data_IF_749158396135
#
_entry.id   IF_749158396135
#
_cell.length_a   1.000
_cell.length_b   1.000
_cell.length_c   1.000
_cell.angle_alpha   90.00
_cell.angle_beta   90.00
_cell.angle_gamma   90.00
#
_symmetry.space_group_name_H-M   'P 1'
#
loop_
_entity.id
_entity.type
_entity.pdbx_description
1 polymer ?
#
# COMPACT_ATOMS: atom_id res chain seq x y z
N UNK A 1 24.29 -6.48 54.35
CA UNK A 1 23.95 -7.01 52.61
C UNK A 1 23.00 -6.22 51.77
N UNK A 2 23.48 -5.83 51.07
CA UNK A 2 22.14 -4.54 50.48
C UNK A 2 21.67 -5.46 49.26
N UNK A 3 20.50 -5.34 49.32
CA UNK A 3 19.82 -5.54 47.97
C UNK A 3 20.16 -5.39 46.75
N UNK A 4 20.61 -6.14 45.26
CA UNK A 4 20.29 -4.94 44.71
C UNK A 4 18.97 -4.45 43.57
N UNK A 5 18.96 -3.11 43.71
CA UNK A 5 17.70 -2.29 43.12
C UNK A 5 17.66 -2.55 41.69
N UNK A 6 16.63 -3.09 40.89
CA UNK A 6 16.31 -3.38 39.52
C UNK A 6 16.41 -1.72 39.19
N UNK A 7 17.26 -1.13 38.97
CA UNK A 7 17.04 0.28 37.47
C UNK A 7 17.40 -0.29 36.30
N UNK A 8 17.06 -0.70 35.59
CA UNK A 8 16.24 0.74 34.52
C UNK A 8 15.60 -0.18 33.69
N UNK A 9 14.51 1.27 34.04
CA UNK A 9 13.44 1.24 32.61
C UNK A 9 14.09 0.76 31.18
N UNK A 10 14.07 0.04 30.55
CA UNK A 10 14.29 -0.41 28.82
C UNK A 10 13.52 0.82 28.78
N UNK A 11 13.44 2.04 28.29
CA UNK A 11 12.50 3.31 27.18
C UNK A 11 12.24 2.42 25.79
N UNK A 12 11.08 1.68 25.98
CA UNK A 12 10.60 0.81 24.57
C UNK A 12 10.45 2.02 23.59
N UNK A 13 11.72 2.34 23.08
CA UNK A 13 11.41 3.53 21.94
C UNK A 13 10.96 3.11 21.27
N UNK A 14 9.60 3.82 21.04
CA UNK A 14 8.31 3.46 19.90
C UNK A 14 9.01 4.31 19.01
N UNK A 15 9.30 3.08 17.74
CA UNK A 15 9.70 3.25 16.82
C UNK A 15 9.27 4.52 15.53
N UNK A 16 8.13 4.58 15.92
CA UNK A 16 7.47 5.89 15.23
C UNK A 16 6.74 7.00 16.06
N UNK A 17 7.13 7.01 17.58
CA UNK A 17 7.52 8.05 17.87
C UNK A 17 8.04 9.70 17.42
N UNK A 18 7.66 10.40 18.09
CA UNK A 18 8.27 12.06 17.49
C UNK A 18 9.58 12.03 17.11
N UNK A 19 10.95 11.73 17.87
CA UNK A 19 11.82 11.86 17.80
C UNK A 19 12.61 10.58 17.45
N UNK A 20 12.06 9.48 16.79
CA UNK A 20 12.23 8.29 16.14
C UNK A 20 12.87 8.41 14.55
N UNK A 21 13.41 7.66 13.77
CA UNK A 21 13.91 7.68 12.50
C UNK A 21 12.74 7.69 11.64
N UNK A 22 11.56 7.17 12.03
CA UNK A 22 10.03 7.05 11.43
C UNK A 22 9.10 8.06 11.60
N UNK A 23 9.51 8.87 12.90
CA UNK A 23 8.53 9.86 13.34
C UNK A 23 7.82 10.43 12.52
N UNK A 24 8.04 10.87 11.52
CA UNK A 24 7.63 11.75 10.54
C UNK A 24 7.49 10.88 8.96
N UNK A 25 7.26 9.65 9.05
CA UNK A 25 7.12 8.59 7.66
C UNK A 25 5.44 8.85 7.71
N UNK A 26 5.20 9.28 6.53
CA UNK A 26 3.62 9.06 5.90
C UNK A 26 2.85 7.90 5.96
N UNK A 27 4.13 6.87 6.20
CA UNK A 27 3.61 5.32 5.72
C UNK A 27 4.22 4.35 6.43
N UNK A 28 4.31 2.87 7.07
CA UNK A 28 5.26 2.20 6.56
C UNK A 28 4.58 0.70 6.17
N UNK A 29 5.89 0.03 5.91
CA UNK A 29 5.74 -1.69 4.85
C UNK A 29 6.23 -2.35 5.83
N UNK A 30 5.61 -3.23 6.52
CA UNK A 30 5.80 -4.07 7.30
C UNK A 30 5.76 -5.46 6.82
N UNK A 31 7.24 -6.52 6.61
CA UNK A 31 7.27 -7.68 6.25
C UNK A 31 5.79 -8.70 7.06
N UNK A 32 4.96 -9.42 6.14
CA UNK A 32 3.96 -9.93 6.85
C UNK A 32 4.61 -11.42 6.44
N UNK A 33 4.50 -12.18 5.71
CA UNK A 33 5.02 -13.81 5.38
C UNK A 33 6.52 -14.09 5.77
N UNK A 34 6.34 -15.53 5.49
CA UNK A 34 7.84 -15.48 6.12
C UNK A 34 8.70 -15.66 5.28
N UNK A 35 8.76 -15.47 4.03
CA UNK A 35 9.38 -15.21 2.92
C UNK A 35 9.35 -13.51 2.99
N UNK A 36 8.86 -12.78 3.15
CA UNK A 36 9.60 -11.33 3.49
C UNK A 36 9.95 -10.67 4.35
N UNK A 37 9.75 -11.16 6.02
CA UNK A 37 10.47 -11.60 6.78
C UNK A 37 11.78 -11.75 6.66
N UNK A 38 12.46 -13.12 6.26
CA UNK A 38 13.35 -13.38 5.83
C UNK A 38 14.13 -12.47 4.85
N UNK A 39 13.61 -11.81 3.79
CA UNK A 39 14.45 -10.80 2.63
C UNK A 39 14.74 -9.99 3.23
N UNK A 40 13.48 -9.39 4.71
CA UNK A 40 13.93 -8.20 5.24
C UNK A 40 14.98 -8.50 5.97
N UNK A 41 15.49 -9.44 6.66
CA UNK A 41 16.47 -10.35 7.58
C UNK A 41 17.54 -9.94 6.71
N UNK A 42 17.95 -10.71 5.57
CA UNK A 42 19.00 -10.54 4.20
C UNK A 42 19.08 -9.26 4.25
N UNK A 43 18.43 -8.14 3.60
CA UNK A 43 18.76 -6.48 3.88
C UNK A 43 19.41 -5.64 4.85
N UNK A 44 19.22 -6.60 5.76
CA UNK A 44 19.80 -5.75 7.07
C UNK A 44 21.08 -6.28 7.07
N UNK A 45 21.48 -7.29 6.98
CA UNK A 45 22.69 -8.08 7.53
C UNK A 45 23.24 -7.47 6.31
N UNK A 46 23.27 -7.61 4.51
CA UNK A 46 23.92 -6.46 3.69
C UNK A 46 23.83 -4.81 4.39
N UNK A 47 23.69 -4.77 5.05
CA UNK A 47 23.56 -3.04 5.38
C UNK A 47 24.73 -3.54 6.93
N UNK A 48 24.62 -4.45 7.41
CA UNK A 48 24.79 -4.40 8.67
C UNK A 48 26.96 -4.97 8.07
N UNK A 49 26.83 -5.63 7.26
CA UNK A 49 28.34 -5.71 6.92
C UNK A 49 28.89 -4.60 6.40
N UNK A 50 28.77 -3.01 6.53
CA UNK A 50 29.30 -2.43 6.35
C UNK A 50 30.18 -1.62 7.47
N UNK A 51 29.92 -2.59 8.83
CA UNK A 51 30.45 -2.07 10.06
C UNK A 51 31.49 -2.89 10.39
N UNK A 52 31.75 -3.80 9.68
CA UNK A 52 32.92 -4.82 9.83
C UNK A 52 34.27 -4.72 8.87
N UNK A 53 34.10 -4.58 7.77
CA UNK A 53 34.77 -3.81 6.68
C UNK A 53 35.54 -2.47 6.39
N UNK A 54 35.05 -1.95 7.80
CA UNK A 54 35.43 -0.28 7.70
C UNK A 54 37.33 0.12 7.18
N UNK A 55 38.16 -0.22 6.41
CA UNK A 55 39.07 0.06 6.18
C UNK A 55 39.68 0.22 4.92
N UNK A 56 38.95 0.42 3.77
CA UNK A 56 39.59 0.21 2.45
C UNK A 56 38.55 1.00 1.63
N UNK A 57 37.24 1.04 1.72
CA UNK A 57 35.98 1.32 0.33
C UNK A 57 35.15 2.42 0.83
N UNK A 58 35.51 3.75 0.56
CA UNK A 58 34.90 5.08 0.74
C UNK A 58 33.77 4.97 -0.41
N UNK A 59 33.40 4.31 -1.52
CA UNK A 59 32.53 4.86 -2.57
C UNK A 59 31.88 3.18 -2.44
N UNK A 60 31.64 1.61 -1.66
CA UNK A 60 30.37 1.21 -1.33
C UNK A 60 29.49 1.42 -0.38
N UNK A 61 30.15 2.33 0.78
CA UNK A 61 29.59 3.30 1.95
C UNK A 61 28.50 3.72 1.53
N UNK A 62 28.20 4.26 0.18
CA UNK A 62 27.05 5.11 -0.17
C UNK A 62 26.16 4.66 -0.73
N UNK A 63 25.96 2.96 -1.05
CA UNK A 63 24.45 2.34 -1.49
C UNK A 63 24.29 2.11 -0.05
N UNK A 64 25.00 1.79 1.02
CA UNK A 64 23.99 0.94 1.91
C UNK A 64 23.58 2.09 2.80
N UNK A 65 24.16 3.15 3.08
CA UNK A 65 23.66 4.30 3.89
C UNK A 65 22.69 4.66 3.44
N UNK A 66 22.68 5.08 1.79
CA UNK A 66 21.17 5.24 1.34
C UNK A 66 19.98 3.78 1.69
N UNK A 67 20.10 2.63 1.50
CA UNK A 67 19.09 1.93 2.09
C UNK A 67 18.78 1.80 3.46
N UNK A 68 19.69 2.29 3.99
CA UNK A 68 19.49 2.31 5.40
C UNK A 68 18.69 3.43 6.27
N UNK A 69 18.41 4.58 5.53
CA UNK A 69 17.57 5.40 6.00
C UNK A 69 16.27 5.42 5.53
N UNK A 70 15.75 4.67 4.97
CA UNK A 70 14.28 4.28 4.58
C UNK A 70 13.67 3.03 5.63
N UNK A 71 14.69 2.46 6.53
CA UNK A 71 14.35 1.44 7.30
C UNK A 71 14.57 1.79 8.63
N UNK A 72 13.73 0.95 9.61
CA UNK A 72 14.12 0.55 11.36
C UNK A 72 13.93 -0.34 11.16
N UNK A 73 14.96 -1.40 12.00
CA UNK A 73 15.18 -2.57 12.92
C UNK A 73 15.03 -2.73 14.14
N UNK A 74 15.40 -4.15 14.77
CA UNK A 74 15.19 -4.36 16.25
C UNK A 74 17.21 -4.46 16.18
N UNK A 75 17.11 -3.92 17.47
CA UNK A 75 18.63 -3.93 17.38
C UNK A 75 19.05 -5.20 18.32
N UNK A 76 18.22 -6.75 18.21
CA UNK A 76 18.65 -7.85 18.33
C UNK A 76 17.86 -8.50 17.57
N UNK A 77 18.25 -9.63 17.30
CA UNK A 77 17.60 -10.59 16.31
C UNK A 77 16.98 -11.48 17.46
N UNK A 78 15.42 -12.09 17.06
CA UNK A 78 14.64 -12.46 17.03
C UNK A 78 14.61 -14.08 16.97
N UNK A 79 13.65 -15.06 17.12
CA UNK A 79 13.80 -16.46 16.49
C UNK A 79 12.18 -16.60 15.95
N UNK A 80 11.77 -16.87 14.96
CA UNK A 80 10.67 -17.27 14.09
C UNK A 80 10.61 -18.29 13.65
N UNK A 81 9.88 -19.15 14.74
CA UNK A 81 9.75 -20.66 14.21
C UNK A 81 9.32 -20.88 12.55
N UNK A 82 8.40 -20.21 11.93
CA UNK A 82 7.53 -19.90 10.38
C UNK A 82 8.94 -19.50 9.24
N UNK A 83 9.37 -18.82 9.98
CA UNK A 83 10.99 -18.34 9.04
C UNK A 83 11.54 -19.49 8.98
N UNK A 84 12.30 -20.10 10.26
CA UNK A 84 12.34 -21.06 10.66
C UNK A 84 12.62 -22.67 9.41
N UNK A 85 11.16 -22.80 9.34
CA UNK A 85 10.81 -23.93 8.52
C UNK A 85 10.82 -23.67 6.95
N UNK A 86 10.59 -22.27 6.77
CA UNK A 86 10.75 -21.50 5.69
C UNK A 86 11.76 -21.89 4.85
N UNK A 87 13.01 -21.35 5.63
CA UNK A 87 14.55 -21.41 5.06
C UNK A 87 14.89 -23.20 4.99
N UNK A 88 14.44 -23.86 5.82
CA UNK A 88 14.77 -25.19 6.11
C UNK A 88 13.98 -26.17 4.76
N UNK A 89 13.05 -25.65 4.44
CA UNK A 89 12.36 -25.84 3.51
C UNK A 89 13.03 -25.48 1.94
N UNK A 90 13.49 -24.38 1.80
CA UNK A 90 14.17 -23.81 0.62
C UNK A 90 15.77 -24.32 0.60
N UNK A 91 16.57 -24.94 1.80
CA UNK A 91 17.88 -25.22 1.35
C UNK A 91 17.26 -26.92 1.03
N UNK A 92 16.62 -27.45 1.71
CA UNK A 92 16.27 -28.77 1.10
C UNK A 92 16.29 -28.61 -0.44
N UNK A 93 15.10 -27.98 -1.08
CA UNK A 93 14.85 -28.08 -2.39
C UNK A 93 15.83 -27.64 -3.69
N UNK A 94 17.38 -26.74 -2.62
CA UNK A 94 18.01 -26.48 -3.06
C UNK A 94 19.33 -27.49 -3.44
N UNK A 95 19.42 -28.23 -2.64
CA UNK A 95 20.54 -29.92 -2.53
C UNK A 95 20.13 -30.06 -3.49
N UNK A 96 20.75 -30.53 -4.78
CA UNK A 96 20.93 -31.26 -5.74
C UNK A 96 20.99 -32.90 -5.24
N UNK A 97 20.10 -33.86 -5.37
CA UNK A 97 19.60 -34.81 -4.77
C UNK A 97 20.53 -35.54 -6.17
N UNK A 98 21.56 -35.96 -5.23
CA UNK A 98 22.66 -37.38 -6.53
C UNK A 98 21.63 -38.51 -6.19
N UNK A 99 21.78 -39.21 -7.61
CA UNK A 99 20.98 -40.65 -7.03
C UNK A 99 22.27 -41.90 -6.79
N UNK A 100 22.48 -41.62 -5.74
CA UNK A 100 23.65 -43.05 -5.01
C UNK A 100 23.65 -43.96 -4.28
N UNK A 101 22.61 -44.59 -4.23
CA UNK A 101 22.92 -46.33 -3.27
C UNK A 101 23.41 -45.85 -2.21
N UNK A 102 22.85 -46.83 -1.06
CA UNK A 102 22.41 -47.91 -0.16
C UNK A 102 24.08 -47.62 0.42
N UNK A 103 24.39 -46.86 1.69
CA UNK A 103 25.33 -47.44 2.41
C UNK A 103 25.03 -46.77 4.22
N UNK A 104 24.26 -48.10 5.02
CA UNK A 104 23.66 -47.58 6.52
C UNK A 104 25.45 -47.07 6.88
N UNK A 105 25.12 -45.46 7.37
CA UNK A 105 24.98 -44.62 8.01
C UNK A 105 24.70 -43.94 9.10
N UNK A 106 24.43 -43.80 10.12
CA UNK A 106 23.48 -43.08 11.10
C UNK A 106 23.63 -41.47 11.38
N UNK A 107 23.16 -41.00 9.74
CA UNK A 107 23.19 -39.44 9.81
C UNK A 107 22.15 -39.11 10.60
N UNK A 108 22.90 -38.25 11.38
CA UNK A 108 21.90 -37.37 12.87
C UNK A 108 21.09 -36.59 11.68
N UNK A 109 19.81 -36.86 12.05
CA UNK A 109 19.09 -35.67 11.74
C UNK A 109 19.40 -34.55 12.39
N UNK A 110 20.22 -33.80 11.96
CA UNK A 110 20.86 -32.45 12.57
C UNK A 110 19.18 -31.66 12.47
N UNK A 111 18.93 -31.47 14.06
CA UNK A 111 18.03 -30.25 14.16
C UNK A 111 18.13 -29.21 13.33
N UNK A 112 16.98 -29.08 12.69
CA UNK A 112 16.84 -27.68 12.29
C UNK A 112 17.54 -26.44 13.26
N UNK A 113 18.32 -26.05 12.62
CA UNK A 113 19.12 -24.85 12.55
C UNK A 113 18.06 -23.65 13.19
N UNK A 114 17.51 -23.23 14.64
CA UNK A 114 17.26 -21.92 14.92
C UNK A 114 17.48 -20.95 13.89
N UNK A 115 16.39 -20.41 13.01
CA UNK A 115 16.99 -19.05 11.94
C UNK A 115 16.36 -17.97 13.16
N UNK A 116 17.65 -17.15 13.20
CA UNK A 116 17.29 -15.92 14.15
C UNK A 116 17.10 -14.56 12.58
N UNK A 117 16.36 -13.64 12.95
CA UNK A 117 16.16 -12.64 11.95
C UNK A 117 16.23 -11.17 12.54
N UNK A 118 16.55 -10.90 12.04
CA UNK A 118 16.08 -9.22 12.05
C UNK A 118 14.83 -8.80 11.95
N UNK A 119 14.14 -8.24 12.91
CA UNK A 119 12.37 -7.41 12.57
C UNK A 119 12.89 -6.60 12.15
N UNK A 120 11.72 -5.81 11.84
CA UNK A 120 11.61 -3.98 11.71
C UNK A 120 10.47 -3.93 10.75
N UNK A 121 10.78 -2.85 9.83
CA UNK A 121 9.41 -2.04 8.73
C UNK A 121 10.45 -1.14 8.02
N UNK A 122 10.06 -0.99 6.63
CA UNK A 122 10.42 0.04 5.80
C UNK A 122 9.69 1.49 6.29
N UNK A 123 9.97 2.35 6.48
CA UNK A 123 8.56 3.44 6.28
C UNK A 123 9.20 4.88 5.06
N UNK A 124 7.98 5.47 4.56
CA UNK A 124 7.74 6.49 3.52
C UNK A 124 7.54 7.77 4.30
N UNK A 125 9.22 8.31 4.20
CA UNK A 125 9.34 9.93 4.51
C UNK A 125 9.06 10.54 3.47
N UNK A 126 8.55 12.07 3.16
CA UNK A 126 8.42 12.56 2.06
C UNK A 126 9.56 13.77 2.35
N UNK A 127 10.17 13.87 3.53
CA UNK A 127 11.01 14.81 4.22
C UNK A 127 12.81 13.72 3.57
N UNK A 128 12.62 12.73 3.16
CA UNK A 128 13.80 11.71 2.77
C UNK A 128 13.80 11.86 1.34
N UNK A 129 14.98 12.26 0.71
CA UNK A 129 15.00 12.33 -0.47
C UNK A 129 15.27 11.17 -1.29
N UNK A 130 13.95 10.89 -2.41
CA UNK A 130 14.55 9.88 -3.23
C UNK A 130 15.21 10.11 -4.51
N UNK A 131 15.62 8.48 -5.17
CA UNK A 131 16.52 8.88 -6.39
C UNK A 131 15.63 9.37 -7.45
N UNK A 132 14.52 9.33 -7.83
CA UNK A 132 13.75 9.75 -8.59
C UNK A 132 12.51 11.21 -8.00
N UNK A 133 12.99 12.13 -7.98
CA UNK A 133 11.56 12.91 -6.96
C UNK A 133 10.90 13.04 -7.79
N UNK A 134 10.43 12.86 -9.02
CA UNK A 134 8.86 12.83 -9.84
C UNK A 134 8.33 11.71 -10.21
N UNK A 135 8.88 10.35 -9.52
CA UNK A 135 8.05 9.54 -9.91
C UNK A 135 7.68 8.65 -8.27
N UNK A 136 8.26 8.93 -6.98
CA UNK A 136 8.05 8.64 -5.69
C UNK A 136 8.68 7.79 -5.03
N UNK A 137 8.53 6.38 -4.17
CA UNK A 137 9.49 5.56 -3.90
C UNK A 137 9.54 4.25 -4.55
N UNK A 138 10.55 4.20 -5.26
CA UNK A 138 10.61 2.85 -5.91
C UNK A 138 11.20 1.99 -4.98
N UNK A 139 10.67 0.82 -5.13
CA UNK A 139 10.74 -0.18 -4.82
C UNK A 139 11.61 -1.18 -5.53
N UNK A 140 12.28 -2.58 -4.58
CA UNK A 140 12.99 -3.81 -5.80
C UNK A 140 13.54 -4.40 -4.91
N UNK A 141 14.50 -4.89 -5.66
CA UNK A 141 15.66 -6.18 -5.72
C UNK A 141 17.32 -5.33 -5.93
N UNK A 142 18.02 -5.85 -5.01
CA UNK A 142 19.34 -5.19 -4.69
C UNK A 142 19.45 -5.69 -6.74
N UNK A 143 20.58 -4.67 -7.00
CA UNK A 143 21.30 -4.64 -8.28
C UNK A 143 22.83 -4.72 -7.73
N UNK A 144 23.23 -5.97 -8.14
CA UNK A 144 24.72 -6.38 -7.58
C UNK A 144 25.54 -5.63 -8.64
N UNK A 145 25.06 -5.15 -9.93
CA UNK A 145 25.66 -3.72 -11.00
C UNK A 145 25.79 -2.93 -9.57
N UNK A 146 24.66 -2.28 -9.75
CA UNK A 146 24.49 -1.23 -8.77
C UNK A 146 25.53 -1.39 -7.87
N UNK A 147 25.47 -1.45 -6.67
CA UNK A 147 26.52 -2.11 -5.72
C UNK A 147 27.91 -1.69 -6.13
N UNK A 148 28.98 -2.59 -7.47
CA UNK A 148 29.64 -2.68 -8.04
C UNK A 148 30.10 -0.72 -8.61
N UNK A 149 29.12 -0.32 -8.98
CA UNK A 149 28.86 1.22 -9.63
C UNK A 149 28.87 2.19 -8.30
N UNK A 150 28.64 2.07 -7.15
CA UNK A 150 27.93 2.84 -6.49
C UNK A 150 26.89 3.54 -6.47
N UNK A 151 25.89 3.12 -6.84
CA UNK A 151 24.31 3.24 -7.74
C UNK A 151 23.10 2.96 -6.78
N UNK A 152 22.82 2.99 -5.95
CA UNK A 152 20.82 2.54 -5.51
C UNK A 152 20.28 2.43 -6.87
N UNK A 153 19.54 1.71 -6.73
CA UNK A 153 18.62 1.27 -8.25
C UNK A 153 17.58 1.59 -7.74
N UNK A 154 16.93 1.45 -6.30
CA UNK A 154 15.78 1.92 -5.77
C UNK A 154 15.74 2.63 -4.73
N UNK A 155 14.77 3.32 -3.98
CA UNK A 155 14.94 3.71 -2.80
C UNK A 155 14.82 2.45 -1.63
N UNK A 156 13.37 1.98 -1.74
CA UNK A 156 13.49 0.79 -0.75
C UNK A 156 13.90 -0.55 -1.70
N UNK A 157 14.87 -1.31 -0.69
CA UNK A 157 15.34 -2.53 -1.01
C UNK A 157 14.41 -3.91 -0.66
N UNK A 158 13.80 -4.36 -0.90
CA UNK A 158 13.21 -5.34 -0.97
C UNK A 158 13.96 -7.05 -0.53
N UNK A 159 14.75 -7.24 -1.47
CA UNK A 159 15.41 -8.32 -1.13
C UNK A 159 16.62 -7.89 -2.05
N UNK A 160 17.69 -8.83 -1.55
CA UNK A 160 18.99 -8.81 -2.34
C UNK A 160 19.13 -10.33 -3.32
N UNK A 161 18.30 -11.32 -2.49
CA UNK A 161 17.71 -12.29 -3.72
C UNK A 161 17.20 -12.63 -4.66
N UNK A 162 17.39 -13.05 -5.62
CA UNK A 162 16.67 -13.21 -7.10
C UNK A 162 15.60 -14.09 -6.63
N UNK A 163 15.24 -15.10 -5.80
CA UNK A 163 14.30 -15.65 -5.26
C UNK A 163 12.93 -14.93 -5.19
N UNK A 164 11.87 -15.07 -5.16
CA UNK A 164 10.67 -15.01 -4.93
C UNK A 164 10.15 -13.64 -5.96
N UNK A 165 10.68 -13.83 -7.07
CA UNK A 165 9.81 -12.58 -8.19
C UNK A 165 10.02 -11.95 -8.32
N UNK A 166 10.56 -10.49 -7.07
CA UNK A 166 11.00 -9.35 -7.49
C UNK A 166 12.12 -8.86 -8.36
N UNK A 167 11.44 -8.14 -8.90
CA UNK A 167 12.09 -7.43 -10.35
C UNK A 167 12.88 -6.02 -9.38
N UNK A 168 14.23 -5.87 -10.07
CA UNK A 168 15.13 -4.88 -9.74
C UNK A 168 14.86 -3.51 -9.06
N UNK A 169 13.52 -3.07 -10.02
CA UNK A 169 13.22 -2.07 -10.03
C UNK A 169 11.46 -2.18 -9.73
N UNK A 170 10.61 -3.07 -9.25
CA UNK A 170 9.91 -3.54 -9.07
C UNK A 170 8.58 -2.99 -9.14
N UNK A 171 8.26 -1.87 -8.12
CA UNK A 171 6.93 -1.19 -8.23
C UNK A 171 7.69 0.53 -7.85
N UNK A 172 6.07 1.14 -7.46
CA UNK A 172 6.23 2.26 -7.31
C UNK A 172 5.25 2.52 -5.98
N UNK A 173 5.44 3.09 -5.16
CA UNK A 173 4.15 3.41 -3.73
C UNK A 173 4.49 5.15 -3.90
N UNK A 174 3.12 5.57 -4.31
CA UNK A 174 3.04 7.20 -3.99
C UNK A 174 1.54 7.57 -3.85
N UNK A 175 1.13 8.61 -3.75
CA UNK A 175 0.03 9.09 -3.55
C UNK A 175 -0.51 9.72 -4.67
N UNK A 176 -1.94 8.80 -4.37
CA UNK A 176 -3.08 9.99 -5.64
C UNK A 176 -3.39 11.38 -5.60
N UNK A 177 -2.93 12.41 -6.57
CA UNK A 177 -3.13 13.54 -6.39
C UNK A 177 -4.45 13.93 -6.06
N UNK A 178 -5.79 13.43 -6.83
CA UNK A 178 -7.12 13.47 -6.53
C UNK A 178 -7.37 13.06 -5.32
N UNK A 179 -7.24 11.17 -4.48
CA UNK A 179 -7.45 10.97 -3.58
C UNK A 179 -6.73 11.25 -2.78
N UNK A 180 -5.86 11.59 -2.36
CA UNK A 180 -4.47 11.77 -1.20
C UNK A 180 -4.10 10.27 -0.73
N UNK A 181 -4.61 9.30 -1.18
CA UNK A 181 -4.71 7.73 -0.97
C UNK A 181 -3.60 7.31 -1.74
N UNK A 182 -2.70 6.63 -0.80
CA UNK A 182 -1.50 5.55 -1.23
C UNK A 182 -1.75 5.26 -2.54
N UNK A 183 -0.70 4.39 -3.15
CA UNK A 183 -0.92 3.84 -4.63
C UNK A 183 0.08 2.83 -5.15
N UNK A 184 -0.10 1.89 -5.38
CA UNK A 184 1.17 1.22 -6.08
C UNK A 184 1.14 0.94 -7.45
N UNK A 185 2.10 0.72 -7.88
CA UNK A 185 2.39 1.38 -9.50
C UNK A 185 3.63 0.21 -9.99
N UNK A 186 3.07 -0.78 -10.93
CA UNK A 186 4.06 -1.76 -11.07
C UNK A 186 5.01 -1.12 -12.46
N UNK A 187 6.14 -1.04 -11.95
CA UNK A 187 7.55 -0.64 -13.08
C UNK A 187 7.56 -1.31 -14.18
N UNK A 188 8.16 -2.54 -13.39
CA UNK A 188 8.56 -3.72 -13.93
C UNK A 188 8.54 -4.94 -13.16
N UNK A 189 7.89 -6.07 -13.55
CA UNK A 189 8.15 -7.41 -13.15
C UNK A 189 7.18 -8.24 -13.43
N UNK A 190 6.81 -9.48 -12.84
CA UNK A 190 5.99 -10.52 -13.44
C UNK A 190 4.30 -9.92 -12.22
N UNK A 191 4.43 -9.26 -11.77
CA UNK A 191 2.89 -8.80 -10.88
C UNK A 191 3.47 -8.49 -9.37
N UNK A 192 2.28 -7.62 -9.32
CA UNK A 192 2.10 -6.68 -7.92
C UNK A 192 0.63 -7.06 -7.50
N UNK A 193 0.50 -7.43 -6.12
CA UNK A 193 -0.96 -7.93 -5.81
C UNK A 193 -1.41 -6.65 -4.56
N UNK A 194 -2.80 -6.07 -4.78
CA UNK A 194 -2.41 -4.83 -3.92
C UNK A 194 -4.41 -5.21 -3.15
N UNK A 195 -4.09 -5.90 -2.03
CA UNK A 195 -5.49 -6.53 -1.35
C UNK A 195 -5.79 -7.46 -2.47
N UNK A 196 -7.05 -7.20 -3.13
CA UNK A 196 -7.85 -8.15 -3.93
C UNK A 196 -7.33 -7.85 -5.43
N UNK A 197 -6.63 -6.50 -6.14
CA UNK A 197 -6.28 -5.65 -7.12
C UNK A 197 -5.03 -6.42 -7.55
N UNK A 198 -4.86 -7.44 -8.79
CA UNK A 198 -3.59 -7.52 -9.34
C UNK A 198 -2.99 -6.69 -10.30
N UNK A 199 -2.08 -6.21 -10.14
CA UNK A 199 -1.17 -5.62 -11.82
C UNK A 199 -0.46 -6.25 -12.21
N UNK A 200 -0.69 -6.33 -13.46
CA UNK A 200 0.17 -7.29 -14.13
C UNK A 200 0.72 -6.91 -15.28
N UNK A 201 0.51 -5.38 -15.60
CA UNK A 201 1.29 -4.66 -16.91
C UNK A 201 1.85 -3.34 -16.10
N UNK A 202 2.54 -2.64 -17.01
CA UNK A 202 3.39 -1.73 -16.60
C UNK A 202 2.02 -0.27 -16.50
N UNK A 203 2.28 0.22 -15.64
CA UNK A 203 1.34 1.44 -15.22
C UNK A 203 -0.01 1.48 -15.05
N UNK A 204 0.02 -0.27 -14.59
CA UNK A 204 -1.37 0.10 -13.78
C UNK A 204 -1.27 0.33 -12.32
N UNK A 205 -2.23 0.43 -11.70
CA UNK A 205 -2.08 1.33 -10.29
C UNK A 205 -3.98 0.54 -9.63
N UNK A 206 -3.30 0.69 -8.19
CA UNK A 206 -3.84 -0.20 -7.37
C UNK A 206 -3.79 1.04 -6.36
N UNK A 207 -5.03 0.95 -5.47
CA UNK A 207 -5.15 2.20 -4.51
C UNK A 207 -5.23 1.50 -3.09
N UNK A 208 -4.71 1.91 -2.25
CA UNK A 208 -4.45 1.78 -1.18
C UNK A 208 -5.51 2.36 0.03
N UNK A 209 -6.74 2.29 -0.15
CA UNK A 209 -8.18 2.57 0.63
C UNK A 209 -8.38 1.75 1.66
N UNK A 210 -7.85 1.10 2.36
CA UNK A 210 -7.56 0.50 3.73
C UNK A 210 -7.15 1.01 4.51
N UNK A 211 -7.10 1.12 5.73
CA UNK A 211 -6.12 1.24 6.99
C UNK A 211 -4.95 0.23 6.93
N UNK A 212 -5.16 -0.66 6.78
CA UNK A 212 -4.40 -1.40 6.51
C UNK A 212 -4.52 -2.25 5.51
N UNK A 213 -3.71 -2.03 4.15
CA UNK A 213 -3.64 -2.63 2.85
C UNK A 213 -2.48 -4.10 2.98
N UNK A 214 -2.72 -4.81 2.17
CA UNK A 214 -1.74 -6.06 1.68
C UNK A 214 -1.10 -6.08 0.66
N UNK A 215 0.20 -5.87 0.46
CA UNK A 215 0.94 -6.03 -0.84
C UNK A 215 1.62 -6.94 -1.02
N UNK A 216 1.81 -7.73 -1.92
CA UNK A 216 2.08 -8.16 -2.65
C UNK A 216 3.36 -7.84 -3.75
N UNK A 217 4.62 -8.27 -3.61
CA UNK A 217 5.61 -7.67 -4.25
C UNK A 217 6.54 -9.08 -4.56
N UNK A 218 6.09 -9.78 -6.38
CA UNK A 218 6.19 -11.10 -6.26
C UNK A 218 5.57 -12.36 -4.98
N UNK A 219 6.30 -12.71 -4.64
CA UNK A 219 6.19 -13.95 -3.25
C UNK A 219 6.41 -13.27 -1.85
N UNK A 220 6.68 -11.70 -1.83
CA UNK A 220 6.89 -10.89 -0.32
C UNK A 220 5.89 -10.27 -0.35
N UNK A 221 5.31 -10.76 0.63
CA UNK A 221 3.80 -9.98 1.55
C UNK A 221 4.44 -8.90 2.59
N UNK A 222 3.59 -7.74 2.49
CA UNK A 222 3.99 -7.01 3.40
C UNK A 222 2.31 -6.21 3.54
N UNK A 223 2.27 -5.73 5.05
CA UNK A 223 1.57 -4.51 5.36
C UNK A 223 2.04 -3.47 5.09
N UNK A 224 0.96 -2.62 4.25
CA UNK A 224 1.11 -1.45 4.26
C UNK A 224 0.24 -0.07 5.11
N UNK A 225 0.58 0.38 6.04
CA UNK A 225 -0.35 1.48 7.12
C UNK A 225 0.08 2.75 6.92
N UNK A 226 -0.98 3.76 6.86
CA UNK A 226 -0.90 5.19 7.03
C UNK A 226 -0.73 5.29 8.37
N UNK A 227 0.38 6.12 8.92
CA UNK A 227 0.73 6.57 10.41
C UNK A 227 0.33 7.45 10.91
N UNK A 228 -0.06 7.42 12.41
CA UNK A 228 -0.41 8.93 12.82
C UNK A 228 -0.23 10.22 12.65
N UNK A 229 1.18 10.27 12.10
CA UNK A 229 1.84 11.81 11.75
C UNK A 229 1.31 11.82 10.33
N UNK A 230 0.92 10.63 9.36
CA UNK A 230 0.50 11.25 8.08
C UNK A 230 -1.39 11.30 8.32
N UNK A 231 -1.75 11.21 9.50
CA UNK A 231 -3.35 11.89 9.88
C UNK A 231 -2.91 13.23 10.13
N UNK A 232 -2.24 13.41 10.82
CA UNK A 232 -2.05 15.17 11.73
C UNK A 232 -1.48 16.15 10.59
N UNK A 233 -2.22 17.51 10.99
CA UNK A 233 -1.91 18.76 10.41
C UNK A 233 -0.99 18.68 9.33
N UNK A 234 0.78 18.42 9.92
CA UNK A 234 1.89 18.30 9.65
C UNK A 234 1.94 17.39 8.31
N UNK A 235 2.22 16.11 8.68
CA UNK A 235 1.82 15.04 7.66
C UNK A 235 1.46 15.10 6.70
N UNK A 236 -0.40 15.70 6.80
CA UNK A 236 -1.19 16.22 5.43
C UNK A 236 -0.26 17.55 4.73
N UNK A 237 0.37 18.58 5.30
CA UNK A 237 1.04 19.37 5.16
C UNK A 237 2.16 19.08 4.06
N UNK A 238 3.11 17.82 4.33
CA UNK A 238 3.96 17.47 4.41
C UNK A 238 3.64 16.46 2.99
N UNK A 239 2.71 15.79 2.98
CA UNK A 239 2.30 14.85 1.65
C UNK A 239 1.55 15.72 0.59
N UNK A 240 1.15 17.23 0.74
CA UNK A 240 0.86 18.10 0.18
C UNK A 240 1.83 18.20 -0.69
N UNK A 241 2.90 19.23 -0.19
CA UNK A 241 4.14 19.20 -0.49
C UNK A 241 4.61 17.93 -1.48
N UNK A 242 4.86 16.76 -0.92
CA UNK A 242 4.99 15.83 -1.88
C UNK A 242 4.67 15.77 -3.16
N UNK A 243 2.95 15.15 -2.86
CA UNK A 243 2.42 15.25 -4.16
C UNK A 243 2.42 16.68 -5.33
N UNK A 244 2.51 17.91 -4.49
CA UNK A 244 2.98 19.00 -5.42
C UNK A 244 3.82 18.98 -6.14
N UNK A 245 4.98 18.40 -5.75
CA UNK A 245 6.65 18.14 -5.77
C UNK A 245 6.59 17.10 -7.61
N UNK A 246 5.79 16.32 -7.10
CA UNK A 246 5.91 15.04 -8.42
C UNK A 246 4.65 16.13 -9.62
N UNK A 247 3.51 16.08 -9.57
CA UNK A 247 2.16 16.50 -9.94
C UNK A 247 2.43 17.82 -10.57
N UNK A 248 2.55 18.75 -10.06
CA UNK A 248 3.09 20.10 -10.08
C UNK A 248 1.44 20.71 -9.02
N UNK A 249 1.06 21.80 -10.02
CA UNK A 249 0.17 22.36 -8.98
C UNK A 249 -1.28 22.54 -9.63
N UNK A 250 -1.11 21.37 -10.20
CA UNK A 250 -2.81 20.92 -10.96
C UNK A 250 -3.00 20.06 -10.28
N UNK A 251 -3.68 20.48 -8.66
CA UNK A 251 -4.52 19.93 -7.68
C UNK A 251 -5.76 19.86 -7.56
N UNK A 252 -6.39 19.30 -7.07
CA UNK A 252 -8.29 19.21 -6.58
C UNK A 252 -8.13 20.38 -6.24
N UNK A 253 -9.24 21.12 -6.05
CA UNK A 253 -9.99 22.11 -5.07
C UNK A 253 -10.21 21.62 -4.08
N UNK A 254 -10.29 22.57 -2.80
CA UNK A 254 -10.51 22.49 -1.28
C UNK A 254 -11.47 21.55 -1.15
N UNK A 255 -12.64 21.74 -1.73
CA UNK A 255 -13.98 21.44 -1.52
C UNK A 255 -13.68 20.08 -2.51
N UNK A 256 -13.20 19.56 -3.02
CA UNK A 256 -12.98 17.71 -3.68
C UNK A 256 -11.84 17.14 -2.35
N UNK A 257 -11.14 18.01 -2.12
CA UNK A 257 -9.96 17.89 -1.38
C UNK A 257 -10.85 17.47 0.38
N UNK A 258 -12.17 17.93 0.59
CA UNK A 258 -12.56 17.70 1.65
C UNK A 258 -13.79 16.79 1.32
N UNK A 259 -13.84 16.18 0.40
CA UNK A 259 -14.73 15.34 -0.08
C UNK A 259 -13.50 14.14 -0.49
N UNK A 260 -12.30 14.15 -0.23
CA UNK A 260 -11.21 13.37 -0.17
C UNK A 260 -11.43 11.97 0.87
N UNK A 261 -11.44 10.96 0.75
CA UNK A 261 -11.89 10.06 1.56
C UNK A 261 -10.82 9.46 2.37
N UNK A 262 -11.24 9.60 3.57
CA UNK A 262 -9.87 8.84 5.02
C UNK A 262 -9.80 7.61 4.52
N UNK A 263 -8.77 6.80 4.76
CA UNK A 263 -8.55 5.40 5.13
C UNK A 263 -9.45 4.70 6.41
N UNK A 264 -10.36 3.68 5.56
CA UNK A 264 -11.10 2.84 6.81
C UNK A 264 -10.04 2.19 7.70
N UNK A 265 -9.92 2.59 9.30
CA UNK A 265 -9.43 1.60 9.61
C UNK A 265 -10.47 0.29 10.52
N UNK A 266 -12.04 0.71 10.25
CA UNK A 266 -12.81 -0.36 11.22
C UNK A 266 -13.40 -0.20 9.79
N UNK A 267 -14.57 -1.75 9.76
CA UNK A 267 -15.63 -1.96 9.02
C UNK A 267 -15.49 -1.63 8.04
N UNK A 268 -14.58 -1.88 7.00
CA UNK A 268 -14.21 -1.80 5.73
C UNK A 268 -15.02 -2.53 4.84
N UNK A 269 -16.22 -1.92 4.34
CA UNK A 269 -17.26 -2.00 3.07
C UNK A 269 -16.73 -2.26 1.44
N UNK A 270 -16.99 -3.13 0.79
CA UNK A 270 -16.63 -2.77 -0.53
C UNK A 270 -17.93 -3.27 -1.22
N UNK A 271 -18.27 -2.38 -2.60
CA UNK A 271 -19.44 -2.62 -3.28
C UNK A 271 -19.03 -3.03 -4.08
N UNK A 272 -18.73 -4.40 -5.63
CA UNK A 272 -18.05 -4.54 -6.35
C UNK A 272 -16.85 -4.59 -6.15
N UNK A 273 -15.77 -3.31 -7.26
CA UNK A 273 -14.63 -3.29 -7.14
C UNK A 273 -14.48 -2.00 -6.15
N UNK A 274 -15.83 -1.44 -5.60
CA UNK A 274 -14.98 0.02 -5.22
C UNK A 274 -15.32 -0.08 -3.40
N UNK A 275 -14.43 0.53 -2.80
CA UNK A 275 -13.54 0.49 -1.25
C UNK A 275 -14.99 1.77 -0.78
N UNK A 276 -15.94 1.60 0.15
CA UNK A 276 -16.34 2.50 0.76
C UNK A 276 -15.78 3.07 1.66
N UNK A 277 -15.43 4.31 1.63
CA UNK A 277 -14.79 5.40 2.44
C UNK A 277 -14.93 6.21 3.38
N UNK A 278 -16.04 6.62 3.59
CA UNK A 278 -16.97 7.79 4.34
C UNK A 278 -17.94 7.27 4.95
N UNK A 279 -18.84 7.82 5.98
CA UNK A 279 -19.71 8.09 6.30
C UNK A 279 -20.98 7.96 5.51
N UNK A 280 -22.30 8.43 5.63
CA UNK A 280 -23.62 8.48 4.81
C UNK A 280 -23.74 10.13 4.36
N UNK A 281 -23.04 10.32 3.04
CA UNK A 281 -23.16 11.76 2.36
C UNK A 281 -24.72 12.05 2.31
N UNK A 282 -25.73 11.35 1.96
CA UNK A 282 -27.07 11.66 2.02
C UNK A 282 -27.62 11.01 2.24
N UNK A 283 -29.13 10.85 2.37
CA UNK A 283 -30.24 9.78 2.33
C UNK A 283 -31.43 10.73 2.35
N UNK A 284 -31.77 9.72 1.33
CA UNK A 284 -33.09 9.97 0.70
C UNK A 284 -33.93 8.82 0.72
N UNK A 285 -35.65 9.22 0.48
CA UNK A 285 -36.62 8.20 0.41
C UNK A 285 -36.35 7.07 -0.19
N UNK A 286 -35.71 7.17 -1.42
CA UNK A 286 -35.39 5.37 -2.00
C UNK A 286 -33.92 5.26 -2.39
N UNK A 287 -33.20 5.99 -1.10
CA UNK A 287 -31.67 5.11 -1.11
C UNK A 287 -30.43 6.27 -0.33
N UNK A 288 -29.84 5.43 -0.17
CA UNK A 288 -28.34 6.32 0.80
C UNK A 288 -27.28 6.47 -0.42
N UNK A 289 -26.42 7.62 -0.12
CA UNK A 289 -25.22 8.22 -0.99
C UNK A 289 -24.15 8.14 0.16
N UNK A 290 -22.91 7.31 -0.36
CA UNK A 290 -21.84 7.17 0.17
C UNK A 290 -20.54 7.27 -0.83
N UNK A 291 -19.36 8.05 -0.26
CA UNK A 291 -18.29 8.40 -1.23
C UNK A 291 -17.32 6.81 -1.08
N UNK A 292 -16.71 6.75 -2.00
CA UNK A 292 -16.57 5.44 -2.50
C UNK A 292 -14.97 5.75 -3.36
N UNK A 293 -14.16 4.54 -3.33
CA UNK A 293 -13.07 5.16 -4.09
C UNK A 293 -12.92 3.50 -5.05
N UNK A 294 -12.48 3.99 -6.69
CA UNK A 294 -11.81 3.15 -7.67
C UNK A 294 -10.62 1.86 -6.74
N UNK A 295 -11.04 0.64 -7.59
CA UNK A 295 -9.73 -0.37 -7.39
C UNK A 295 -8.61 0.53 -7.78
N UNK A 296 -8.25 1.32 -8.17
CA UNK A 296 -6.67 1.82 -8.42
C UNK A 296 -6.90 3.04 -7.33
N UNK A 297 -7.62 3.37 -6.36
CA UNK A 297 -7.41 4.34 -6.01
C UNK A 297 -7.10 5.87 -6.20
N UNK A 298 -7.23 6.12 -7.35
CA UNK A 298 -7.03 7.73 -8.47
C UNK A 298 -8.26 8.07 -8.30
N UNK A 299 -9.40 7.58 -8.05
CA UNK A 299 -10.86 8.91 -8.40
C UNK A 299 -11.72 8.29 -7.23
N UNK A 300 -12.21 9.47 -6.66
CA UNK A 300 -13.26 9.69 -6.14
C UNK A 300 -14.27 9.35 -6.55
N UNK A 301 -15.54 8.30 -5.99
CA UNK A 301 -16.82 8.64 -6.43
C UNK A 301 -18.44 8.13 -5.42
N UNK A 302 -18.97 8.66 -6.21
CA UNK A 302 -20.59 8.54 -5.29
C UNK A 302 -20.81 7.33 -5.13
N UNK A 303 -21.48 6.34 -4.41
CA UNK A 303 -22.37 5.41 -4.63
C UNK A 303 -23.76 5.37 -4.04
N UNK A 304 -24.84 5.68 -5.32
CA UNK A 304 -26.17 5.60 -4.33
C UNK A 304 -26.54 4.14 -4.39
N UNK A 305 -26.88 3.27 -3.08
CA UNK A 305 -27.70 2.11 -2.99
C UNK A 305 -29.16 2.34 -3.10
N UNK A 306 -29.73 1.69 -3.66
CA UNK A 306 -31.27 1.67 -3.67
C UNK A 306 -31.52 0.27 -2.84
N UNK A 307 -32.82 0.22 -2.38
CA UNK A 307 -33.42 -1.53 -2.13
C UNK A 307 -34.52 -1.13 -2.72
N UNK A 308 -34.81 -2.47 -3.20
CA UNK A 308 -36.33 -3.00 -4.13
C UNK A 308 -36.70 -4.16 -3.57
N UNK A 309 -37.95 -3.58 -3.14
CA UNK A 309 -38.67 -4.97 -3.18
C UNK A 309 -39.32 -5.63 -4.28
N UNK A 310 -39.56 -6.95 -4.32
CA UNK A 310 -40.18 -7.56 -5.39
C UNK A 310 -40.97 -6.70 -6.39
N UNK A 311 -41.96 -5.96 -6.14
CA UNK A 311 -42.66 -5.30 -7.14
C UNK A 311 -42.36 -4.25 -7.76
N UNK A 312 -41.29 -3.46 -7.24
CA UNK A 312 -40.75 -2.48 -8.05
C UNK A 312 -39.13 -2.78 -8.34
N UNK A 313 -38.51 -3.91 -8.49
CA UNK A 313 -37.80 -4.37 -9.09
C UNK A 313 -37.52 -4.09 -10.40
N UNK A 314 -38.15 -4.05 -11.56
CA UNK A 314 -38.56 -4.32 -12.96
C UNK A 314 -38.41 -2.60 -13.03
N UNK A 315 -39.50 -1.77 -12.16
CA UNK A 315 -39.59 -0.05 -12.32
C UNK A 315 -37.77 0.53 -12.05
N UNK A 316 -37.74 -0.05 -10.78
CA UNK A 316 -35.94 0.18 -10.47
C UNK A 316 -34.84 0.17 -11.89
N UNK A 317 -35.16 -0.90 -12.76
CA UNK A 317 -34.14 -1.63 -13.63
C UNK A 317 -34.44 -0.57 -14.91
N UNK A 318 -35.75 0.05 -14.99
CA UNK A 318 -36.00 0.67 -16.29
C UNK A 318 -35.23 1.90 -15.79
N UNK A 319 -35.49 2.20 -14.55
CA UNK A 319 -34.85 3.91 -14.13
C UNK A 319 -33.40 3.83 -14.06
N UNK A 320 -32.67 2.90 -14.28
CA UNK A 320 -31.46 2.27 -14.30
C UNK A 320 -30.57 2.82 -15.59
N UNK A 321 -31.71 1.51 -16.65
CA UNK A 321 -31.37 1.67 -18.46
C UNK A 321 -31.62 3.35 -18.81
N UNK A 322 -32.37 4.06 -18.14
CA UNK A 322 -32.30 5.29 -18.56
C UNK A 322 -31.60 6.31 -18.22
N UNK A 323 -30.59 5.91 -16.90
CA UNK A 323 -29.50 6.73 -16.44
C UNK A 323 -27.97 5.97 -17.17
N UNK A 324 -28.49 5.51 -17.60
CA UNK A 324 -26.86 4.69 -18.32
C UNK A 324 -26.84 5.33 -19.82
N UNK A 325 -28.03 4.85 -20.33
CA UNK A 325 -28.45 5.93 -21.72
C UNK A 325 -28.04 6.85 -21.92
N UNK A 326 -28.87 7.78 -20.98
CA UNK A 326 -28.35 9.28 -20.77
C UNK A 326 -26.60 9.54 -20.54
N UNK A 327 -26.45 8.76 -19.64
CA UNK A 327 -24.40 8.78 -19.60
C UNK A 327 -24.00 8.59 -20.89
N UNK A 328 -24.18 7.18 -21.59
CA UNK A 328 -23.63 7.45 -22.68
C UNK A 328 -23.60 8.43 -23.84
N UNK A 329 -24.77 8.79 -23.75
CA UNK A 329 -25.23 10.26 -24.60
C UNK A 329 -24.64 11.04 -24.38
N UNK A 330 -24.86 11.92 -22.69
CA UNK A 330 -24.02 13.28 -22.04
C UNK A 330 -21.98 12.91 -22.75
N UNK A 331 -22.00 11.76 -22.82
CA UNK A 331 -20.12 11.48 -22.93
C UNK A 331 -20.30 11.58 -24.94
N UNK A 332 -21.43 11.19 -25.25
CA UNK A 332 -21.04 11.11 -27.21
C UNK A 332 -21.04 12.83 -27.49
N UNK A 333 -21.78 13.63 -27.05
CA UNK A 333 -21.81 14.50 -26.64
C UNK A 333 -20.87 15.71 -26.65
N UNK A 334 -20.09 15.05 -25.29
CA UNK A 334 -19.21 15.85 -24.38
C UNK A 334 -19.64 17.01 -23.62
N UNK A 335 -21.35 16.49 -23.37
CA UNK A 335 -21.45 17.36 -22.12
C UNK A 335 -21.39 17.06 -20.91
N UNK A 336 -20.79 18.19 -20.42
CA UNK A 336 -20.22 18.18 -18.69
C UNK A 336 -21.36 18.58 -17.64
N UNK A 337 -22.27 18.90 -17.94
CA UNK A 337 -23.50 19.41 -17.26
C UNK A 337 -24.71 18.05 -16.74
N UNK A 338 -24.06 16.89 -17.34
CA UNK A 338 -24.73 15.86 -16.36
C UNK A 338 -24.36 15.03 -15.54
N UNK A 339 -24.69 14.58 -14.20
CA UNK A 339 -24.24 13.80 -13.72
C UNK A 339 -23.82 12.07 -14.07
N UNK A 340 -22.69 11.94 -14.49
CA UNK A 340 -22.47 10.35 -15.50
C UNK A 340 -22.75 9.49 -14.53
N UNK A 341 -23.90 8.49 -15.04
CA UNK A 341 -23.31 7.08 -14.20
C UNK A 341 -22.05 6.48 -14.86
N UNK A 342 -21.33 5.45 -14.20
CA UNK A 342 -20.21 4.95 -14.44
C UNK A 342 -20.69 3.44 -14.99
N UNK A 343 -20.85 2.91 -13.30
CA UNK A 343 -21.35 1.73 -13.89
C UNK A 343 -22.86 1.36 -12.71
N UNK A 344 -23.26 0.40 -12.68
CA UNK A 344 -24.29 0.21 -11.66
C UNK A 344 -24.47 -2.04 -11.33
N UNK A 345 -24.42 -1.66 -10.18
CA UNK A 345 -23.84 -3.15 -9.89
C UNK A 345 -25.42 -3.46 -9.13
N UNK A 346 -26.06 -4.86 -9.20
CA UNK A 346 -27.27 -5.43 -8.37
C UNK A 346 -26.65 -6.81 -7.34
N UNK A 347 -26.98 -6.45 -6.75
CA UNK A 347 -26.95 -7.81 -5.63
C UNK A 347 -28.38 -8.07 -5.01
N UNK A 348 -28.70 -9.44 -6.05
CA UNK A 348 -30.44 -9.83 -5.67
C UNK A 348 -30.31 -10.43 -3.75
N UNK A 349 -31.46 -10.14 -3.52
CA UNK A 349 -31.52 -10.33 -1.91
C UNK A 349 -32.46 -11.81 -1.85
N UNK A 350 -32.94 -12.32 -0.52
CA UNK A 350 -33.91 -13.23 -0.82
C UNK A 350 -35.62 -11.90 -0.63
N UNK A 351 -35.12 -11.19 0.05
CA UNK A 351 -36.88 -9.82 0.64
C UNK A 351 -36.67 -8.80 0.06
N UNK A 352 -35.33 -8.08 -0.36
CA UNK A 352 -34.72 -6.82 -0.93
C UNK A 352 -33.46 -7.13 -2.01
N UNK A 353 -33.92 -6.51 -3.04
CA UNK A 353 -32.79 -6.47 -3.97
C UNK A 353 -32.67 -4.92 -3.86
N UNK A 354 -30.83 -5.21 -3.81
CA UNK A 354 -29.73 -3.98 -3.75
C UNK A 354 -29.57 -3.38 -5.37
N UNK A 355 -29.70 -2.17 -5.70
CA UNK A 355 -29.18 -1.56 -6.60
C UNK A 355 -27.63 -0.60 -6.10
N UNK A 356 -26.81 -0.68 -6.68
CA UNK A 356 -25.49 0.22 -6.34
C UNK A 356 -25.63 1.38 -7.74
N UNK A 357 -25.73 2.32 -7.76
CA UNK A 357 -25.22 3.00 -8.97
C UNK A 357 -24.00 3.88 -8.65
N UNK A 358 -23.22 3.72 -9.08
CA UNK A 358 -21.65 4.62 -8.82
C UNK A 358 -21.87 5.78 -9.79
N UNK A 359 -21.46 6.70 -9.45
CA UNK A 359 -21.29 8.36 -9.96
C UNK A 359 -20.21 8.47 -9.90
N UNK A 360 -20.21 9.66 -10.69
CA UNK A 360 -18.61 10.53 -11.37
C UNK A 360 -19.49 11.38 -10.07
N UNK A 361 -18.26 11.75 -8.70
CA UNK A 361 -18.01 12.40 -7.90
C UNK A 361 -18.39 13.70 -8.08
N UNK A 362 -19.60 14.07 -7.48
CA UNK A 362 -19.93 16.43 -8.31
C UNK A 362 -20.14 16.34 -6.70
N UNK A 363 -19.10 17.30 -6.51
CA UNK A 363 -18.77 18.46 -5.54
C UNK A 363 -18.93 19.49 -6.10
N UNK A 364 -20.53 19.83 -5.87
CA UNK A 364 -21.38 21.03 -6.63
C UNK A 364 -22.51 21.26 -5.62
N UNK A 365 -22.44 22.33 -5.32
CA UNK A 365 -23.21 22.93 -4.58
C UNK A 365 -24.81 21.70 -4.76
N UNK A 366 -25.72 21.50 -3.95
CA UNK A 366 -27.22 22.13 -4.87
C UNK A 366 -27.37 23.02 -4.63
N UNK A 367 -28.23 22.98 -5.35
CA UNK A 367 -29.26 24.43 -5.58
C UNK A 367 -29.37 25.31 -4.67
N UNK A 368 -30.23 24.51 -3.63
CA UNK A 368 -30.02 24.82 -1.83
C UNK A 368 -29.20 25.49 -1.21
N UNK A 369 -27.66 25.38 -1.63
CA UNK A 369 -26.59 25.88 -0.82
C UNK A 369 -26.69 27.30 -1.84
N UNK A 370 -26.99 27.58 -2.80
CA UNK A 370 -26.66 28.79 -3.52
C UNK A 370 -27.56 29.59 -2.91
N UNK A 371 -26.47 31.18 -1.98
CA UNK A 371 -26.70 32.18 -1.87
C UNK A 371 -28.46 32.79 -2.50
N UNK A 372 -29.37 32.81 -1.73
CA UNK A 372 -30.24 33.78 -2.42
C UNK A 372 -29.59 35.12 -2.61
N UNK A 373 -28.49 35.91 -2.46
CA UNK A 373 -28.48 37.22 -2.85
C UNK A 373 -27.48 37.66 -4.35
N UNK A 374 -27.71 36.03 -4.95
CA UNK A 374 -27.30 35.93 -6.23
C UNK A 374 -27.97 36.46 -7.49
N UNK A 375 -29.49 36.94 -7.26
CA UNK A 375 -30.08 37.52 -8.41
C UNK A 375 -30.23 38.99 -8.47
#
# INVERSE_FOLDING_TARGET
MASPSPSSVATILDPLGLNSPAGRALMVLRPENEAAKWAFSQVVDFIKEQDAQSDDDDLVTDVRSHYAKFMWFSDEQVYDSAVSRFVNHNTILESPSSPSSSSSSTCSLEEPCPTMIWTGFFFLDSNIKTLHSDCGWLVGRLSKRGVSFAQPTVDILLTDDRAGNVARRHAVINFSPETRLATVSLEFGNSAVVNATSLTSRGTVAGCALGQNRIHFGDLMYSLEYTPYCLRPQGQTDLSSHITGIHGDDQPTKEVLQATPTPQTTNVQTIGRYTITGGLTGRGTFGRVRPAVGPDGQKIVAIKTMEARPSRIQYTREKIALMDFIARRAQAEKQHNVLTMIESIHIQGRQVDEFHIVLEPYVGFTLSEIPKDTQ
#
